data_IF_338763126005
#
_entry.id   IF_338763126005
#
_cell.length_a   1.000
_cell.length_b   1.000
_cell.length_c   1.000
_cell.angle_alpha   90.00
_cell.angle_beta   90.00
_cell.angle_gamma   90.00
#
_symmetry.space_group_name_H-M   'P 1'
#
loop_
_entity.id
_entity.type
_entity.pdbx_description
1 polymer ?
#
# COMPACT_ATOMS: atom_id res chain seq x y z
N UNK A 1 31.87 4.38 -3.41
CA UNK A 1 32.18 4.25 -4.55
C UNK A 1 31.50 5.22 -5.23
N UNK A 2 32.28 6.20 -6.12
CA UNK A 2 31.76 7.37 -6.38
C UNK A 2 30.62 6.96 -7.89
N UNK A 3 30.94 5.39 -7.94
CA UNK A 3 29.97 5.46 -9.45
C UNK A 3 28.37 4.84 -9.43
N UNK A 4 28.19 5.26 -7.62
CA UNK A 4 26.40 4.93 -7.46
C UNK A 4 25.83 5.96 -8.22
N UNK A 5 25.00 6.18 -8.47
CA UNK A 5 23.97 6.88 -9.19
C UNK A 5 23.47 7.87 -8.61
N UNK A 6 23.39 8.38 -7.63
CA UNK A 6 23.21 9.05 -6.25
C UNK A 6 24.45 9.85 -5.52
N UNK A 7 25.30 9.65 -6.23
CA UNK A 7 26.76 10.42 -5.26
C UNK A 7 26.64 11.49 -6.03
N UNK A 8 26.78 12.08 -6.49
CA UNK A 8 26.38 13.94 -6.72
C UNK A 8 25.56 14.55 -6.06
N UNK A 9 23.99 13.45 -5.96
CA UNK A 9 23.12 13.89 -4.88
C UNK A 9 23.50 14.21 -3.48
N UNK A 10 24.12 13.18 -3.19
CA UNK A 10 24.59 12.94 -1.81
C UNK A 10 25.63 13.97 -1.12
N UNK A 11 26.62 14.29 -2.49
CA UNK A 11 27.54 15.14 -2.16
C UNK A 11 27.12 16.62 -2.27
N UNK A 12 26.11 16.84 -3.02
CA UNK A 12 25.32 18.43 -2.74
C UNK A 12 24.51 18.53 -1.30
N UNK A 13 24.18 17.27 -1.48
CA UNK A 13 22.90 17.43 0.00
C UNK A 13 24.00 17.36 1.49
N UNK A 14 24.95 17.18 1.56
CA UNK A 14 26.15 16.98 2.47
C UNK A 14 26.65 18.78 2.96
N UNK A 15 25.71 19.78 2.15
CA UNK A 15 26.15 21.01 2.39
C UNK A 15 24.79 21.49 3.78
N UNK A 16 23.95 20.15 3.43
CA UNK A 16 22.79 21.17 4.13
C UNK A 16 22.03 20.25 5.21
N UNK A 17 22.53 18.90 5.20
CA UNK A 17 21.64 17.89 5.59
C UNK A 17 22.62 17.04 6.18
N UNK A 18 22.72 16.53 7.78
CA UNK A 18 23.65 15.59 8.53
C UNK A 18 23.74 14.33 7.84
N UNK A 19 25.22 14.24 8.02
CA UNK A 19 25.99 13.31 7.16
C UNK A 19 24.85 11.72 7.41
N UNK A 20 24.87 11.64 8.56
CA UNK A 20 24.55 10.41 9.24
C UNK A 20 22.67 10.00 8.80
N UNK A 21 22.28 11.13 7.95
CA UNK A 21 21.10 11.07 7.47
C UNK A 21 21.53 10.59 6.08
N UNK A 22 22.05 11.03 5.40
CA UNK A 22 22.77 10.24 3.74
C UNK A 22 23.31 9.57 3.65
N UNK A 23 23.74 8.97 5.03
CA UNK A 23 24.62 8.17 4.96
C UNK A 23 24.14 6.39 5.65
N UNK A 24 22.77 6.80 6.15
CA UNK A 24 21.54 5.58 6.15
C UNK A 24 21.56 4.58 5.59
N UNK A 25 21.49 3.70 5.60
CA UNK A 25 21.45 2.79 5.06
C UNK A 25 20.26 2.52 4.16
N UNK A 26 19.43 2.02 3.64
CA UNK A 26 18.10 1.77 2.51
C UNK A 26 17.15 1.26 3.80
N UNK A 27 16.18 2.54 4.40
CA UNK A 27 14.93 1.85 5.24
C UNK A 27 13.98 1.16 4.14
N UNK A 28 12.96 0.61 4.59
CA UNK A 28 11.72 0.27 4.28
C UNK A 28 10.86 1.36 4.42
N UNK A 29 9.94 1.61 4.40
CA UNK A 29 8.85 2.81 4.56
C UNK A 29 7.52 1.89 5.04
N UNK A 30 7.51 1.17 6.28
CA UNK A 30 6.79 0.82 7.17
C UNK A 30 5.26 1.89 6.61
N UNK A 31 4.27 0.86 6.51
CA UNK A 31 3.07 1.57 6.76
C UNK A 31 1.86 0.32 7.19
N UNK A 32 1.72 0.73 8.56
CA UNK A 32 1.33 -0.35 9.37
C UNK A 32 -0.11 -0.20 8.83
N UNK A 33 -1.06 1.12 8.35
CA UNK A 33 -1.89 1.23 8.49
C UNK A 33 -3.10 0.77 7.48
N UNK A 34 -1.68 0.06 5.95
CA UNK A 34 -2.44 -0.49 5.11
C UNK A 34 -1.96 -1.82 4.92
N UNK A 35 -1.40 -2.55 6.33
CA UNK A 35 -0.72 -4.07 6.14
C UNK A 35 -1.99 -4.70 7.42
N UNK A 36 -2.31 -3.99 8.65
CA UNK A 36 -3.48 -4.24 9.65
C UNK A 36 -4.54 -2.91 9.09
N UNK A 37 -5.39 -3.11 8.48
CA UNK A 37 -6.87 -2.17 8.25
C UNK A 37 -7.76 -2.20 9.50
N UNK A 38 -7.43 -1.19 10.07
CA UNK A 38 -8.53 -1.11 11.06
C UNK A 38 -9.30 0.71 11.11
N UNK A 39 -10.07 0.25 11.86
CA UNK A 39 -10.87 1.53 12.00
C UNK A 39 -11.16 2.26 10.10
N UNK A 40 -10.65 3.97 10.39
CA UNK A 40 -11.31 4.69 9.05
C UNK A 40 -10.67 3.86 8.02
N UNK A 41 -9.51 3.37 7.55
CA UNK A 41 -8.84 2.61 6.42
C UNK A 41 -9.39 1.23 6.63
N UNK A 42 -10.31 0.61 7.11
CA UNK A 42 -10.95 -0.47 6.95
C UNK A 42 -11.86 -0.52 6.25
N UNK A 43 -12.48 1.05 7.16
CA UNK A 43 -14.57 1.40 6.31
C UNK A 43 -14.27 1.58 5.01
N UNK A 44 -12.97 2.55 4.91
CA UNK A 44 -12.49 3.17 3.35
C UNK A 44 -12.84 2.07 2.33
N UNK A 45 -11.89 0.79 2.72
CA UNK A 45 -12.04 -0.47 2.37
C UNK A 45 -13.23 -0.77 1.78
N UNK A 46 -14.04 -1.22 2.89
CA UNK A 46 -15.40 -2.23 2.73
C UNK A 46 -16.01 -0.82 2.05
N UNK A 47 -15.94 0.54 2.19
CA UNK A 47 -17.44 1.43 1.05
C UNK A 47 -16.48 0.95 -0.38
N UNK A 48 -15.38 1.15 -0.48
CA UNK A 48 -14.82 0.93 -2.03
C UNK A 48 -15.64 -0.76 -2.34
N UNK A 49 -15.31 -1.05 -1.55
CA UNK A 49 -15.49 -2.97 -1.80
C UNK A 49 -16.92 -3.04 -2.37
N UNK A 50 -18.33 -2.37 -1.88
CA UNK A 50 -19.32 -2.71 -1.70
C UNK A 50 -19.94 -2.01 -2.79
N UNK A 51 -19.24 -0.26 -3.20
CA UNK A 51 -19.98 0.32 -4.23
C UNK A 51 -20.60 -0.63 -5.76
N UNK A 52 -21.74 0.06 -6.03
CA UNK A 52 -22.20 -0.99 -7.22
C UNK A 52 -21.41 -1.15 -8.24
N UNK A 53 -20.15 -0.36 -8.51
CA UNK A 53 -19.16 -0.25 -9.49
C UNK A 53 -18.27 -1.95 -9.04
N UNK A 54 -17.74 -1.95 -7.89
CA UNK A 54 -17.03 -2.86 -7.42
C UNK A 54 -17.78 -4.16 -7.70
N UNK A 55 -18.88 -4.36 -7.49
CA UNK A 55 -20.11 -5.55 -7.25
C UNK A 55 -20.30 -5.88 -8.87
N UNK A 56 -20.71 -5.94 -9.33
CA UNK A 56 -21.16 -4.83 -11.16
C UNK A 56 -19.77 -5.96 -12.14
N UNK A 57 -18.55 -5.18 -11.92
CA UNK A 57 -17.18 -5.50 -12.33
C UNK A 57 -17.14 -6.97 -12.34
N UNK A 58 -17.48 -7.40 -11.63
CA UNK A 58 -17.20 -8.82 -11.62
C UNK A 58 -15.86 -9.56 -11.41
N UNK A 59 -14.54 -8.68 -10.71
CA UNK A 59 -13.35 -9.13 -11.30
C UNK A 59 -13.10 -10.19 -10.18
N UNK A 60 -13.58 -10.02 -9.15
CA UNK A 60 -13.42 -10.58 -7.46
C UNK A 60 -14.85 -11.08 -6.94
N UNK A 61 -14.10 -12.77 -6.88
CA UNK A 61 -14.98 -13.01 -6.23
C UNK A 61 -15.54 -12.96 -4.63
N UNK A 62 -17.06 -12.67 -4.92
CA UNK A 62 -17.41 -11.93 -3.73
C UNK A 62 -17.59 -12.40 -2.23
N UNK A 63 -17.89 -13.81 -2.35
CA UNK A 63 -16.96 -14.70 -1.00
C UNK A 63 -15.85 -14.68 -0.32
N UNK A 64 -14.76 -14.56 -1.50
CA UNK A 64 -13.66 -14.13 -0.91
C UNK A 64 -13.47 -13.16 -0.63
N UNK A 65 -14.01 -11.83 -1.13
CA UNK A 65 -13.62 -10.44 -0.70
C UNK A 65 -14.57 -10.40 0.59
N UNK A 66 -15.48 -11.61 0.63
CA UNK A 66 -16.16 -11.08 2.24
C UNK A 66 -15.36 -11.92 3.31
N UNK A 67 -14.77 -13.08 3.04
CA UNK A 67 -14.31 -13.58 4.14
C UNK A 67 -12.55 -12.32 4.25
N UNK A 68 -12.33 -11.82 3.26
CA UNK A 68 -10.96 -10.85 3.47
C UNK A 68 -11.66 -9.54 4.41
N UNK A 69 -12.67 -9.33 4.02
CA UNK A 69 -13.02 -8.31 4.91
C UNK A 69 -14.14 -8.66 6.22
N UNK A 70 -13.98 -10.05 6.64
CA UNK A 70 -14.43 -10.81 8.11
C UNK A 70 -12.88 -10.47 8.46
N UNK A 71 -12.30 -11.13 8.56
CA UNK A 71 -10.58 -11.34 9.31
C UNK A 71 -9.65 -10.69 8.26
N UNK A 72 -9.18 -9.47 8.05
CA UNK A 72 -8.09 -8.72 7.35
C UNK A 72 -6.53 -8.93 7.43
N UNK A 73 -6.56 -9.54 9.30
CA UNK A 73 -5.44 -9.36 9.57
C UNK A 73 -5.03 -10.81 9.39
N UNK A 74 -5.60 -11.94 9.27
CA UNK A 74 -5.52 -13.48 8.80
C UNK A 74 -5.29 -13.76 7.58
N UNK A 75 -5.08 -12.55 6.82
CA UNK A 75 -4.92 -12.83 5.29
C UNK A 75 -3.98 -11.62 4.97
N UNK A 76 -2.50 -11.65 5.18
CA UNK A 76 -1.59 -11.03 5.13
C UNK A 76 -0.83 -12.23 4.06
N UNK A 77 -0.17 -11.59 2.80
CA UNK A 77 0.56 -12.04 1.48
C UNK A 77 2.03 -12.37 2.42
N UNK A 78 2.70 -13.04 1.95
CA UNK A 78 4.13 -13.62 2.20
C UNK A 78 5.48 -12.73 1.57
N UNK A 79 4.81 -11.35 1.42
CA UNK A 79 5.30 -9.88 0.89
C UNK A 79 5.52 -9.01 2.52
N UNK A 80 4.60 -10.01 3.61
CA UNK A 80 3.75 -8.88 4.66
C UNK A 80 2.89 -7.96 4.14
N UNK A 81 2.35 -7.86 3.10
CA UNK A 81 1.53 -6.88 3.18
C UNK A 81 -0.28 -7.35 2.95
N UNK A 82 -0.94 -6.85 3.29
CA UNK A 82 -2.31 -7.16 3.12
C UNK A 82 -3.15 -7.00 2.02
N UNK A 83 -3.53 -8.84 2.14
CA UNK A 83 -4.34 -9.39 0.75
C UNK A 83 -5.35 -7.90 0.43
N UNK A 84 -6.34 -8.03 1.54
CA UNK A 84 -7.76 -7.29 1.29
C UNK A 84 -7.06 -5.71 0.99
N UNK A 85 -6.15 -5.14 0.78
CA UNK A 85 -5.38 -3.91 0.74
C UNK A 85 -5.04 -3.74 -0.87
N UNK A 86 -4.74 -5.37 -1.36
CA UNK A 86 -4.12 -5.33 -2.69
C UNK A 86 -5.69 -5.06 -3.79
N UNK A 87 -6.39 -5.83 -3.30
CA UNK A 87 -8.08 -5.74 -3.67
C UNK A 87 -8.55 -4.43 -4.09
N UNK A 88 -8.45 -3.88 -2.68
CA UNK A 88 -8.98 -2.31 -2.61
C UNK A 88 -8.73 -1.64 -3.56
N UNK A 89 -7.12 -1.64 -3.25
CA UNK A 89 -6.34 -0.37 -3.95
C UNK A 89 -6.37 -0.40 -5.87
N UNK A 90 -6.62 -1.83 -5.99
CA UNK A 90 -7.24 -1.83 -7.54
C UNK A 90 -8.69 -1.30 -7.73
N UNK A 91 -9.44 -1.84 -7.13
CA UNK A 91 -10.91 -1.23 -7.30
C UNK A 91 -10.79 0.17 -6.90
N UNK A 92 -10.47 0.68 -6.07
CA UNK A 92 -9.91 2.09 -5.88
C UNK A 92 -9.69 3.04 -6.99
N UNK A 93 -8.17 2.72 -7.58
CA UNK A 93 -8.01 2.97 -8.49
C UNK A 93 -8.96 3.16 -10.15
N UNK A 94 -10.29 1.84 -10.01
CA UNK A 94 -10.90 1.59 -11.07
C UNK A 94 -11.78 2.79 -10.91
N UNK A 95 -12.50 2.46 -9.86
CA UNK A 95 -13.20 3.67 -9.43
C UNK A 95 -13.05 5.34 -9.82
N UNK A 96 -11.95 5.80 -9.14
CA UNK A 96 -11.27 6.97 -9.44
C UNK A 96 -10.91 7.48 -10.48
N UNK A 97 -10.94 6.18 -11.47
CA UNK A 97 -10.47 6.58 -13.20
C UNK A 97 -11.37 6.39 -14.03
N UNK A 98 -12.94 5.90 -13.78
CA UNK A 98 -14.09 6.13 -14.19
C UNK A 98 -14.17 4.88 -15.03
N UNK A 99 -13.12 3.59 -15.11
CA UNK A 99 -13.06 2.35 -15.65
C UNK A 99 -14.39 1.63 -15.27
#
# INVERSE_FOLDING_TARGET
VRESGKYILKEAAREVIPAEVIDRPKGYFPVPALKYLQGPYLEMVKDILNQPAARERGLFQRDYVNTLLQNPEAHITPLQGSKLWQVALLEFWLQTHGV
#
